data_IF_697742913714
#
_entry.id   IF_697742913714
#
_cell.length_a   1.000
_cell.length_b   1.000
_cell.length_c   1.000
_cell.angle_alpha   90.00
_cell.angle_beta   90.00
_cell.angle_gamma   90.00
#
_symmetry.space_group_name_H-M   'P 1'
#
loop_
_entity.id
_entity.type
_entity.pdbx_description
1 polymer ?
#
# COMPACT_ATOMS: atom_id res chain seq x y z
N UNK A 1 4.08 4.18 10.07
CA UNK A 1 2.64 4.86 10.65
C UNK A 1 4.06 5.21 12.31
N UNK A 2 3.28 6.51 12.56
CA UNK A 2 3.89 6.89 14.19
C UNK A 2 3.64 6.20 15.33
N UNK A 3 4.57 6.09 15.89
CA UNK A 3 4.36 5.32 17.69
C UNK A 3 3.23 6.63 17.91
N UNK A 4 1.97 5.79 18.47
CA UNK A 4 1.10 7.09 19.01
C UNK A 4 0.31 7.65 17.97
N UNK A 5 -0.04 7.57 16.78
CA UNK A 5 -1.28 7.69 15.77
C UNK A 5 -2.37 6.66 16.41
N UNK A 6 -3.81 7.43 16.14
CA UNK A 6 -5.02 7.28 16.31
C UNK A 6 -4.83 5.15 15.91
N UNK A 7 -4.64 4.82 14.52
CA UNK A 7 -4.81 3.52 14.39
C UNK A 7 -3.11 2.60 14.24
N UNK A 8 -2.55 3.16 14.51
CA UNK A 8 -0.69 2.75 15.60
C UNK A 8 -1.07 1.29 15.66
N UNK A 9 -2.07 1.24 16.89
CA UNK A 9 -2.74 -0.05 17.66
C UNK A 9 -2.93 -1.10 16.50
N UNK A 10 -3.54 -1.13 15.43
CA UNK A 10 -4.27 -1.75 14.32
C UNK A 10 -3.26 -1.69 13.57
N UNK A 11 -2.37 -1.05 13.21
CA UNK A 11 -0.68 -1.02 12.25
C UNK A 11 -0.55 -2.74 12.60
N UNK A 12 -0.05 -2.36 14.16
CA UNK A 12 1.01 -3.29 15.08
C UNK A 12 0.17 -4.52 15.34
N UNK A 13 -0.87 -4.76 14.99
CA UNK A 13 -1.29 -6.30 15.42
C UNK A 13 -1.55 -6.82 14.19
N UNK A 14 -2.15 -6.24 13.10
CA UNK A 14 -1.56 -6.63 11.91
C UNK A 14 -0.25 -6.80 11.31
N UNK A 15 0.92 -6.05 11.64
CA UNK A 15 2.30 -6.88 11.75
C UNK A 15 2.35 -7.88 12.04
N UNK A 16 1.93 -8.27 13.37
CA UNK A 16 2.21 -9.30 14.12
C UNK A 16 1.53 -10.91 13.63
N UNK A 17 0.55 -10.66 12.44
CA UNK A 17 0.05 -11.39 11.94
C UNK A 17 1.11 -11.98 10.64
N UNK A 18 2.29 -10.94 10.42
CA UNK A 18 3.46 -11.58 9.65
C UNK A 18 2.76 -12.52 8.17
N UNK A 19 1.64 -11.57 7.67
CA UNK A 19 1.07 -11.86 6.30
C UNK A 19 0.25 -12.89 6.46
N UNK A 20 -0.37 -13.72 7.41
CA UNK A 20 -1.59 -14.16 7.27
C UNK A 20 -2.77 -13.62 7.02
N UNK A 21 -4.11 -14.13 6.79
CA UNK A 21 -5.20 -13.48 5.90
C UNK A 21 -5.90 -13.54 7.77
N UNK A 22 -6.29 -12.07 8.18
CA UNK A 22 -6.76 -12.09 9.22
C UNK A 22 -8.45 -11.12 9.44
N UNK A 23 -9.51 -11.85 10.12
CA UNK A 23 -10.80 -11.60 10.21
C UNK A 23 -10.72 -10.48 11.06
N UNK A 24 -11.19 -8.85 11.41
CA UNK A 24 -11.38 -8.51 12.25
C UNK A 24 -12.76 -8.03 12.96
N UNK A 25 -13.47 -8.12 13.99
CA UNK A 25 -14.96 -7.16 14.20
C UNK A 25 -14.56 -5.76 14.14
N UNK A 26 -15.44 -4.80 13.53
CA UNK A 26 -15.50 -3.53 14.37
C UNK A 26 -15.14 -3.61 15.89
N UNK A 27 -15.81 -4.20 16.44
CA UNK A 27 -15.76 -4.20 18.27
C UNK A 27 -14.00 -4.69 18.59
N UNK A 28 -13.80 -5.44 18.18
CA UNK A 28 -12.24 -5.91 17.93
C UNK A 28 -11.44 -4.76 17.61
N UNK A 29 -11.90 -4.21 16.80
CA UNK A 29 -10.78 -3.11 16.42
C UNK A 29 -10.65 -2.00 17.35
N UNK A 30 -12.24 -1.41 17.92
CA UNK A 30 -12.32 -0.72 18.40
C UNK A 30 -11.59 -0.92 20.13
N UNK A 31 -11.60 -2.36 20.38
CA UNK A 31 -11.01 -2.48 21.79
C UNK A 31 -9.37 -2.49 20.97
N UNK A 32 -8.90 -2.99 20.10
CA UNK A 32 -7.38 -2.15 19.82
C UNK A 32 -6.99 -0.77 19.61
N UNK A 33 -7.67 -0.42 19.75
CA UNK A 33 -7.82 1.27 19.31
C UNK A 33 -7.86 1.70 20.82
N UNK A 34 -8.22 1.29 21.53
CA UNK A 34 -8.91 1.73 22.66
C UNK A 34 -10.18 3.17 22.41
N UNK A 35 -11.02 2.99 21.49
CA UNK A 35 -11.75 4.15 21.15
C UNK A 35 -12.62 3.15 20.03
N UNK A 36 -13.66 4.12 20.61
CA UNK A 36 -14.67 3.77 18.82
C UNK A 36 -14.63 3.76 17.86
N UNK A 37 -15.24 3.62 17.17
CA UNK A 37 -14.70 3.54 15.18
C UNK A 37 -15.67 4.79 15.15
N UNK A 38 -15.32 5.78 14.08
CA UNK A 38 -16.10 6.38 13.74
C UNK A 38 -17.86 5.98 13.41
N UNK A 39 -19.00 6.21 12.84
CA UNK A 39 -20.40 5.63 12.74
C UNK A 39 -19.71 6.02 11.44
N UNK A 40 -19.18 6.50 10.49
CA UNK A 40 -18.99 6.91 8.70
C UNK A 40 -18.43 5.25 8.75
N UNK A 41 -17.82 4.59 10.02
CA UNK A 41 -16.85 3.33 9.39
C UNK A 41 -17.83 2.07 9.59
N UNK A 42 -18.88 2.28 9.83
CA UNK A 42 -20.34 1.20 9.93
C UNK A 42 -21.34 1.52 8.89
N UNK A 43 -21.51 2.84 8.52
CA UNK A 43 -21.70 2.73 7.29
C UNK A 43 -21.73 3.09 5.81
N UNK A 44 -20.38 3.11 5.88
CA UNK A 44 -19.61 3.59 4.50
C UNK A 44 -19.03 2.29 3.91
N UNK A 45 -18.71 1.61 3.33
CA UNK A 45 -17.79 0.61 3.13
C UNK A 45 -16.24 1.40 2.70
N UNK A 46 -16.68 2.63 1.55
CA UNK A 46 -15.21 2.92 0.92
C UNK A 46 -14.65 4.02 2.24
N UNK A 47 -15.53 3.83 3.89
CA UNK A 47 -14.50 4.16 4.40
C UNK A 47 -12.81 3.24 5.07
N UNK A 48 -13.28 2.34 4.57
CA UNK A 48 -12.15 0.79 4.45
C UNK A 48 -11.36 1.12 3.71
N UNK A 49 -11.74 1.67 2.55
CA UNK A 49 -11.05 1.36 1.36
C UNK A 49 -9.48 1.69 1.06
N UNK A 50 -8.69 1.18 0.13
CA UNK A 50 -7.03 0.92 0.54
C UNK A 50 -6.70 2.24 -0.51
N UNK A 51 -6.96 3.33 0.09
CA UNK A 51 -6.69 4.45 -0.32
C UNK A 51 -5.94 5.17 0.61
N UNK A 52 -5.01 6.00 0.12
CA UNK A 52 -3.73 6.57 0.70
C UNK A 52 -4.19 8.06 1.36
N UNK A 53 -4.73 8.40 -0.09
CA UNK A 53 -5.05 9.99 0.08
C UNK A 53 -6.26 10.27 1.18
N UNK A 54 -6.45 11.10 1.84
CA UNK A 54 -7.35 11.77 3.09
C UNK A 54 -7.93 10.42 3.85
N UNK A 55 -7.04 9.32 3.92
CA UNK A 55 -7.99 8.23 4.78
C UNK A 55 -6.53 7.99 5.52
N UNK A 56 -6.61 8.57 6.81
CA UNK A 56 -5.69 8.03 7.70
C UNK A 56 -5.63 6.75 8.22
N UNK A 57 -6.85 6.22 8.18
CA UNK A 57 -7.06 4.91 9.22
C UNK A 57 -6.59 4.14 7.91
N UNK A 58 -6.50 4.11 6.46
CA UNK A 58 -6.30 3.20 5.26
C UNK A 58 -4.67 3.39 5.39
N UNK A 59 -3.57 4.02 6.47
CA UNK A 59 -1.81 4.16 6.52
C UNK A 59 -1.94 2.71 7.39
N UNK A 60 -2.89 2.63 8.46
CA UNK A 60 -2.76 1.69 9.14
C UNK A 60 -2.09 0.08 8.58
N UNK A 61 -3.43 -0.26 7.99
CA UNK A 61 -3.43 -1.51 7.07
C UNK A 61 -2.47 -1.65 6.18
N UNK A 62 -2.89 -0.85 5.53
CA UNK A 62 -1.54 -0.63 4.40
C UNK A 62 -0.48 -0.50 4.45
N UNK A 63 0.20 0.26 5.09
CA UNK A 63 1.14 0.18 6.33
C UNK A 63 2.20 -0.93 6.84
N UNK A 64 0.94 -1.58 7.27
CA UNK A 64 1.17 -2.67 7.66
C UNK A 64 1.66 -4.51 6.71
N UNK A 65 1.53 -3.88 5.63
CA UNK A 65 1.13 -4.87 4.11
C UNK A 65 0.11 -5.65 4.21
N UNK A 66 -0.96 -4.94 4.72
CA UNK A 66 -2.17 -6.03 4.30
C UNK A 66 -3.18 -4.46 3.44
N UNK A 67 -3.98 -5.44 2.69
CA UNK A 67 -5.33 -4.71 2.36
C UNK A 67 -6.73 -5.24 3.12
N UNK A 68 -7.83 -4.59 3.05
CA UNK A 68 -8.80 -5.07 3.31
C UNK A 68 -9.61 -5.34 1.69
N UNK A 69 -10.05 -6.77 1.79
CA UNK A 69 -10.38 -7.71 0.63
C UNK A 69 -11.74 -7.22 0.63
N UNK A 70 -12.31 -7.46 1.57
CA UNK A 70 -13.92 -7.55 1.78
C UNK A 70 -14.58 -7.30 3.14
N UNK A 71 -15.78 -6.14 3.10
CA UNK A 71 -16.36 -5.41 4.45
C UNK A 71 -17.71 -5.85 3.99
N UNK A 72 -17.64 -6.60 5.41
CA UNK A 72 -19.20 -6.69 5.78
C UNK A 72 -19.90 -5.92 6.95
N UNK A 73 -20.76 -5.00 6.51
CA UNK A 73 -21.20 -4.16 7.48
C UNK A 73 -22.19 -5.01 7.91
N UNK A 74 -23.11 -5.64 8.03
CA UNK A 74 -24.10 -6.38 8.23
C UNK A 74 -24.06 -7.12 9.66
N UNK A 75 -22.41 -7.74 9.58
CA UNK A 75 -21.70 -8.78 10.05
C UNK A 75 -20.40 -8.07 11.17
N UNK A 76 -20.68 -6.57 11.08
CA UNK A 76 -19.51 -5.68 11.38
C UNK A 76 -18.03 -6.42 11.04
N UNK A 77 -17.34 -7.10 10.20
CA UNK A 77 -16.25 -7.48 10.20
C UNK A 77 -15.68 -7.48 8.91
N UNK A 78 -14.43 -7.12 8.79
CA UNK A 78 -13.56 -6.95 7.79
C UNK A 78 -12.11 -7.76 7.65
N UNK A 79 -12.09 -8.44 6.64
CA UNK A 79 -11.48 -9.24 5.94
C UNK A 79 -10.27 -8.41 5.04
N UNK A 80 -8.76 -8.95 5.92
CA UNK A 80 -7.63 -8.01 5.83
C UNK A 80 -6.73 -9.15 5.13
N UNK A 81 -6.49 -9.41 4.18
CA UNK A 81 -5.16 -10.12 3.75
C UNK A 81 -4.12 -9.58 3.46
N UNK A 82 -3.00 -10.41 3.08
CA UNK A 82 -1.39 -9.56 3.11
C UNK A 82 -2.18 -9.29 1.71
N UNK A 83 -0.98 -7.63 1.60
CA UNK A 83 -0.94 -7.43 0.27
C UNK A 83 0.03 -7.87 -0.54
N UNK A 84 -0.82 -9.24 -1.38
CA UNK A 84 -0.06 -10.20 -2.40
C UNK A 84 0.36 -9.13 -3.29
N UNK A 85 1.10 -8.41 -3.63
CA UNK A 85 1.13 -7.42 -4.64
C UNK A 85 1.38 -7.95 -5.49
N UNK A 86 0.23 -8.97 -6.39
CA UNK A 86 0.22 -9.28 -7.59
C UNK A 86 -0.08 -7.66 -7.83
N UNK A 87 0.53 -7.06 -8.25
CA UNK A 87 0.50 -5.77 -9.34
C UNK A 87 0.03 -6.22 -10.01
N UNK A 88 -1.07 -6.51 -10.55
CA UNK A 88 -1.91 -6.50 -11.85
C UNK A 88 -0.60 -5.53 -12.87
N UNK A 89 0.10 -5.62 -13.36
CA UNK A 89 1.26 -4.85 -14.44
C UNK A 89 0.24 -5.16 -15.56
N UNK A 90 0.05 -4.21 -15.74
CA UNK A 90 -0.74 -3.42 -17.64
C UNK A 90 0.88 -3.91 -17.82
N UNK A 91 0.89 -4.74 -18.89
CA UNK A 91 1.88 -4.60 -19.74
C UNK A 91 1.81 -4.12 -21.11
N UNK A 92 2.36 -3.16 -21.41
CA UNK A 92 2.31 -2.74 -22.88
C UNK A 92 3.19 -3.17 -23.84
N UNK A 93 2.99 -4.41 -24.72
CA UNK A 93 4.24 -5.17 -25.33
C UNK A 93 4.96 -5.72 -23.94
N UNK A 94 6.25 -5.58 -24.54
CA UNK A 94 7.37 -6.40 -23.62
C UNK A 94 7.51 -5.58 -21.72
N UNK A 95 6.85 -4.17 -22.10
CA UNK A 95 7.13 -3.26 -20.36
C UNK A 95 6.40 -3.42 -19.87
N UNK A 96 6.64 -4.12 -18.69
CA UNK A 96 5.36 -3.36 -17.14
C UNK A 96 5.56 -2.28 -17.09
N UNK A 97 4.55 -1.72 -17.03
CA UNK A 97 4.14 -0.60 -16.67
C UNK A 97 4.18 -0.41 -14.91
N UNK A 98 4.49 0.06 -14.68
CA UNK A 98 4.86 0.65 -13.08
C UNK A 98 3.94 1.74 -12.52
N UNK A 99 3.21 1.00 -11.22
CA UNK A 99 2.19 2.17 -11.17
C UNK A 99 2.96 2.75 -9.54
N UNK A 100 1.69 3.36 -9.02
CA UNK A 100 2.23 4.16 -7.87
C UNK A 100 2.72 3.64 -6.97
N UNK A 101 1.92 2.21 -6.29
CA UNK A 101 2.07 1.39 -4.95
C UNK A 101 3.72 0.64 -5.56
N UNK A 102 3.46 -0.16 -7.08
CA UNK A 102 5.43 -0.66 -7.12
C UNK A 102 5.99 0.23 -7.34
N UNK A 103 6.64 2.05 -7.85
CA UNK A 103 7.05 2.37 -7.26
C UNK A 103 7.55 2.93 -5.71
N UNK A 104 6.42 2.88 -4.85
CA UNK A 104 6.78 3.22 -3.84
C UNK A 104 7.41 1.79 -3.05
N UNK A 105 6.65 0.70 -3.30
CA UNK A 105 7.41 -0.23 -2.58
C UNK A 105 8.67 -1.04 -3.23
N UNK A 106 9.06 -0.61 -4.14
CA UNK A 106 10.14 -0.40 -4.60
C UNK A 106 11.16 0.08 -4.44
N UNK A 107 10.88 1.55 -4.04
CA UNK A 107 11.58 2.77 -2.67
C UNK A 107 11.67 1.95 -1.58
N UNK A 108 11.00 1.69 -1.10
CA UNK A 108 10.98 1.15 0.62
C UNK A 108 11.67 -0.31 0.54
N UNK A 109 11.54 -0.84 -0.30
CA UNK A 109 12.52 -2.54 -0.60
C UNK A 109 14.12 -1.77 -0.40
N UNK A 110 14.11 -0.85 -1.34
CA UNK A 110 15.47 -0.56 -1.25
C UNK A 110 16.16 0.13 -0.07
N UNK A 111 15.05 0.96 0.61
CA UNK A 111 15.56 1.58 1.76
C UNK A 111 15.48 2.97 1.50
N UNK A 112 15.20 3.55 0.19
CA UNK A 112 15.10 4.82 -0.52
C UNK A 112 14.45 5.52 -0.07
N UNK A 113 14.86 6.91 0.26
CA UNK A 113 13.77 8.02 0.28
C UNK A 113 13.43 8.54 -1.33
N UNK A 114 12.53 9.45 -0.99
CA UNK A 114 12.09 10.04 -2.68
C UNK A 114 13.04 10.56 -3.24
N UNK A 115 14.43 11.20 -2.80
CA UNK A 115 15.01 11.75 -3.64
C UNK A 115 16.15 10.93 -3.84
N UNK A 116 16.55 9.75 -3.06
CA UNK A 116 17.36 8.78 -4.00
C UNK A 116 17.31 7.98 -4.86
N UNK A 117 15.75 7.56 -4.73
CA UNK A 117 15.22 7.18 -5.77
C UNK A 117 15.11 7.58 -7.47
N UNK A 118 14.69 9.37 -7.13
CA UNK A 118 15.14 10.05 -8.19
C UNK A 118 16.38 10.36 -8.68
N UNK A 119 17.08 9.97 -7.58
CA UNK A 119 18.88 10.63 -8.27
C UNK A 119 19.17 8.82 -9.13
N UNK A 120 18.87 8.02 -8.58
CA UNK A 120 18.91 7.02 -9.16
C UNK A 120 17.98 6.72 -10.96
N UNK A 121 17.36 7.08 -10.79
CA UNK A 121 16.26 7.14 -12.04
C UNK A 121 16.73 8.74 -12.88
N UNK A 122 17.57 9.45 -12.45
CA UNK A 122 17.89 10.45 -13.19
C UNK A 122 16.65 11.59 -13.49
N UNK A 123 15.69 11.27 -11.80
CA UNK A 123 14.84 12.30 -12.04
C UNK A 123 14.64 13.26 -11.16
N UNK A 124 13.72 13.90 -11.03
CA UNK A 124 13.23 14.83 -9.96
C UNK A 124 12.83 14.77 -8.60
N UNK A 125 13.08 14.68 -7.71
CA UNK A 125 12.23 13.97 -6.25
C UNK A 125 10.50 14.27 -6.53
N UNK A 126 10.47 15.36 -7.11
CA UNK A 126 8.79 15.49 -7.07
C UNK A 126 8.48 14.46 -8.24
N UNK A 127 8.56 14.26 -9.08
CA UNK A 127 8.51 13.39 -10.44
C UNK A 127 8.38 11.90 -9.88
N UNK A 128 9.29 11.50 -8.68
CA UNK A 128 8.75 10.47 -7.92
C UNK A 128 7.82 10.30 -7.01
N UNK A 129 7.55 11.84 -6.43
CA UNK A 129 6.26 11.74 -5.60
C UNK A 129 4.78 12.24 -6.34
N UNK A 130 5.04 12.81 -7.73
CA UNK A 130 3.52 12.09 -8.54
C UNK A 130 3.28 10.86 -9.20
N UNK A 131 4.51 10.51 -9.03
CA UNK A 131 4.12 8.58 -9.36
C UNK A 131 3.50 7.93 -8.28
N UNK A 132 4.15 7.92 -7.25
CA UNK A 132 3.43 7.71 -6.02
C UNK A 132 2.17 8.23 -5.39
N UNK A 133 1.85 8.91 -6.05
CA UNK A 133 0.52 9.92 -5.42
C UNK A 133 -0.49 9.50 -6.23
N UNK A 134 -0.25 8.58 -8.19
CA UNK A 134 -1.24 8.57 -9.10
C UNK A 134 -1.17 9.43 -9.69
N UNK A 135 -0.70 11.08 -9.41
CA UNK A 135 -0.42 11.84 -10.35
C UNK A 135 -1.05 11.96 -11.92
N UNK A 136 0.20 11.00 -12.48
CA UNK A 136 0.84 10.33 -13.76
C UNK A 136 1.20 9.05 -13.71
N UNK A 137 1.49 8.33 -14.50
CA UNK A 137 2.28 7.19 -14.92
C UNK A 137 3.67 7.11 -15.62
N UNK A 138 4.75 6.88 -14.92
CA UNK A 138 6.36 6.69 -15.44
C UNK A 138 5.76 6.44 -17.00
N UNK A 139 6.97 6.77 -18.03
CA UNK A 139 6.96 6.78 -19.19
C UNK A 139 7.13 5.44 -19.53
N UNK A 140 7.33 4.73 -20.65
CA UNK A 140 8.03 3.44 -21.25
C UNK A 140 9.34 3.22 -21.05
N UNK A 141 10.02 4.47 -21.09
CA UNK A 141 11.38 4.40 -20.99
C UNK A 141 11.81 4.40 -19.36
N UNK A 142 10.92 5.03 -19.02
CA UNK A 142 11.72 5.06 -17.46
C UNK A 142 11.01 3.99 -16.70
N UNK A 143 9.80 2.91 -17.17
CA UNK A 143 9.28 1.93 -16.72
C UNK A 143 10.27 0.71 -16.50
N UNK A 144 11.06 0.94 -17.84
CA UNK A 144 12.52 0.09 -18.08
C UNK A 144 13.20 0.38 -17.31
N UNK A 145 13.44 1.35 -16.98
CA UNK A 145 14.66 2.03 -16.20
C UNK A 145 14.25 1.44 -14.31
N UNK A 146 13.02 1.57 -14.13
CA UNK A 146 12.42 0.70 -12.98
C UNK A 146 12.45 -0.23 -12.88
N UNK A 147 12.20 -1.20 -13.83
CA UNK A 147 12.35 -2.63 -14.03
C UNK A 147 14.52 -3.13 -14.13
N UNK A 148 14.78 -2.58 -14.39
CA UNK A 148 16.75 -2.44 -14.33
C UNK A 148 17.05 -2.48 -12.79
N UNK A 149 15.83 -1.36 -11.84
CA UNK A 149 16.40 -1.15 -11.13
C UNK A 149 15.79 -2.15 -9.65
N UNK A 150 14.79 -2.33 -10.23
CA UNK A 150 14.07 -3.34 -9.18
C UNK A 150 15.02 -4.70 -9.30
N UNK A 151 15.40 -5.10 -10.62
CA UNK A 151 15.85 -6.40 -10.78
C UNK A 151 17.51 -6.04 -9.49
N UNK A 152 18.19 -5.56 -10.18
CA UNK A 152 19.34 -5.16 -9.19
C UNK A 152 18.90 -5.22 -7.73
N UNK A 153 18.12 -5.08 -7.48
CA UNK A 153 17.04 -4.27 -5.35
C UNK A 153 16.59 -5.95 -5.39
N UNK A 154 16.62 -7.18 -6.38
CA UNK A 154 16.11 -8.23 -6.17
C UNK A 154 14.75 -8.18 -5.50
N UNK A 155 13.84 -6.56 -6.02
CA UNK A 155 12.62 -6.67 -6.09
C UNK A 155 11.73 -7.78 -6.22
N UNK A 156 10.62 -8.78 -5.27
CA UNK A 156 10.00 -9.47 -6.25
C UNK A 156 8.99 -8.65 -6.93
N UNK A 157 9.19 -8.83 -8.15
CA UNK A 157 7.57 -8.11 -9.04
C UNK A 157 7.67 -9.02 -10.32
N UNK A 158 6.36 -9.55 -10.10
CA UNK A 158 5.12 -10.57 -10.97
C UNK A 158 5.54 -9.75 -12.11
N UNK A 159 6.23 -10.19 -13.52
CA UNK A 159 5.58 -9.93 -14.71
C UNK A 159 4.88 -11.21 -15.31
N UNK A 160 3.75 -10.28 -15.36
CA UNK A 160 2.91 -11.93 -15.86
C UNK A 160 3.16 -12.13 -17.19
N UNK A 161 3.27 -13.60 -17.14
CA UNK A 161 3.43 -14.46 -17.76
C UNK A 161 2.44 -14.25 -19.17
#
# INVERSE_FOLDING_TARGET
MKVGSKYFPLYSHLQKMAGEPCTLTMAQIEELLGAPLPSSARVRVGWWSNRSRGAVQATAWMGAGYHVEKVDLSAETIHFRKATLTYTVKKSGDTVLWNDGMIKALRQHMGASQGTLADELGVRQQTISEWETGAYAPSRATSKHLGLVAERAGFPYKTGK
#
